data_IF_106675503229
#
_entry.id   IF_106675503229
#
_cell.length_a   1.000
_cell.length_b   1.000
_cell.length_c   1.000
_cell.angle_alpha   90.00
_cell.angle_beta   90.00
_cell.angle_gamma   90.00
#
_symmetry.space_group_name_H-M   'P 1'
#
loop_
_entity.id
_entity.type
_entity.pdbx_description
1 polymer ?
#
# COMPACT_ATOMS: atom_id res chain seq x y z
N UNK A 1 71.15 51.57 11.38
CA UNK A 1 69.82 51.23 12.15
C UNK A 1 67.97 51.55 12.22
N UNK A 2 67.12 51.46 11.06
CA UNK A 2 65.83 52.32 11.08
C UNK A 2 65.36 50.96 11.06
N UNK A 3 64.39 50.95 12.22
CA UNK A 3 63.63 50.70 13.11
C UNK A 3 62.14 50.48 12.17
N UNK A 4 61.92 49.51 11.77
CA UNK A 4 60.52 49.44 10.27
C UNK A 4 59.39 49.46 11.80
N UNK A 5 58.41 49.79 11.98
CA UNK A 5 57.38 49.49 12.48
C UNK A 5 56.85 49.12 12.10
N UNK A 6 55.83 47.89 12.71
CA UNK A 6 55.13 46.82 11.70
C UNK A 6 53.49 47.56 12.24
N UNK A 7 53.25 48.13 11.59
CA UNK A 7 52.05 48.34 11.36
C UNK A 7 50.99 47.40 11.32
N UNK A 8 49.78 47.20 12.11
CA UNK A 8 49.00 46.31 12.36
C UNK A 8 48.64 46.16 11.11
N UNK A 9 47.68 45.31 10.76
CA UNK A 9 46.57 45.08 9.54
C UNK A 9 45.62 45.14 10.15
N UNK A 10 44.80 46.34 9.52
CA UNK A 10 43.36 46.60 9.61
C UNK A 10 42.44 45.20 9.30
N UNK A 11 41.51 44.79 10.23
CA UNK A 11 40.67 44.24 10.00
C UNK A 11 40.00 43.96 8.59
N UNK A 12 40.02 45.00 7.94
CA UNK A 12 39.54 45.10 6.48
C UNK A 12 40.27 44.95 5.25
N UNK A 13 41.87 45.11 5.30
CA UNK A 13 42.81 44.72 5.29
C UNK A 13 43.04 43.21 4.84
N UNK A 14 42.67 42.77 6.31
CA UNK A 14 42.56 40.67 6.38
C UNK A 14 41.67 40.19 5.74
N UNK A 15 40.20 40.83 5.85
CA UNK A 15 39.20 40.58 4.52
C UNK A 15 38.79 40.56 3.59
N UNK A 16 39.86 41.90 2.99
CA UNK A 16 39.89 41.92 1.40
C UNK A 16 40.92 41.08 0.75
N UNK A 17 42.08 40.64 1.87
CA UNK A 17 42.81 39.29 1.18
C UNK A 17 42.26 38.21 1.33
N UNK A 18 41.63 37.83 2.18
CA UNK A 18 41.01 36.74 2.48
C UNK A 18 39.90 36.09 1.30
N UNK A 19 39.46 37.29 1.02
CA UNK A 19 38.18 37.27 -0.20
C UNK A 19 38.65 37.46 -1.49
N UNK A 20 39.90 37.83 -1.77
CA UNK A 20 40.55 37.61 -2.90
C UNK A 20 41.07 36.18 -3.40
N UNK A 21 41.80 35.54 -2.48
CA UNK A 21 41.80 33.83 -2.27
C UNK A 21 41.26 33.23 -1.99
N UNK A 22 39.55 33.11 -1.66
CA UNK A 22 38.63 32.66 -2.05
C UNK A 22 38.07 31.53 -2.68
N UNK A 23 38.06 30.14 -2.64
CA UNK A 23 37.63 29.37 -3.61
C UNK A 23 36.26 29.95 -4.35
N UNK A 24 35.35 30.49 -3.29
CA UNK A 24 34.01 31.11 -4.09
C UNK A 24 34.44 31.68 -5.05
N UNK A 25 34.23 30.99 -6.39
CA UNK A 25 34.55 31.39 -7.73
C UNK A 25 34.01 32.97 -7.93
N UNK A 26 32.79 33.61 -7.86
CA UNK A 26 31.97 34.98 -8.04
C UNK A 26 32.69 36.13 -6.81
N UNK A 27 33.27 35.72 -5.56
CA UNK A 27 33.65 36.63 -4.61
C UNK A 27 35.12 37.58 -5.11
N UNK A 28 35.94 37.12 -5.89
CA UNK A 28 37.23 37.48 -6.28
C UNK A 28 36.91 38.50 -7.73
N UNK A 29 35.83 38.00 -8.41
CA UNK A 29 35.63 38.75 -9.50
C UNK A 29 35.04 39.93 -8.75
N UNK A 30 34.32 40.37 -7.85
CA UNK A 30 33.97 41.57 -7.70
C UNK A 30 34.75 42.85 -6.89
N UNK A 31 35.63 41.72 -6.19
CA UNK A 31 36.65 42.77 -5.62
C UNK A 31 37.99 43.08 -6.97
N UNK A 32 37.71 42.38 -7.97
CA UNK A 32 39.05 42.84 -8.82
C UNK A 32 38.49 43.66 -10.01
N UNK A 33 36.94 44.08 -10.02
CA UNK A 33 36.22 44.66 -10.71
C UNK A 33 36.72 46.59 -10.34
N UNK A 34 36.79 47.16 -11.68
CA UNK A 34 37.20 48.38 -11.24
C UNK A 34 35.86 49.41 -11.43
N UNK A 35 35.15 48.87 -12.42
CA UNK A 35 33.55 49.81 -12.55
C UNK A 35 32.72 49.47 -11.51
N UNK A 36 31.85 50.81 -11.21
CA UNK A 36 30.59 50.47 -10.39
C UNK A 36 29.30 49.33 -10.47
N UNK A 37 29.43 49.44 -11.60
CA UNK A 37 28.09 48.60 -12.65
C UNK A 37 28.76 47.06 -12.64
N UNK A 38 30.22 47.03 -13.08
CA UNK A 38 30.49 45.91 -13.12
C UNK A 38 30.61 44.69 -11.99
N UNK A 39 30.95 45.52 -10.47
CA UNK A 39 30.96 45.10 -9.40
C UNK A 39 29.49 45.08 -9.33
N UNK A 40 28.12 45.45 -9.78
CA UNK A 40 26.75 45.43 -9.07
C UNK A 40 26.48 44.44 -9.83
N UNK A 41 27.01 44.00 -11.22
CA UNK A 41 26.41 43.05 -12.10
C UNK A 41 27.11 41.73 -11.46
N UNK A 42 28.42 41.69 -10.98
CA UNK A 42 29.08 40.35 -9.80
C UNK A 42 28.12 40.38 -8.71
N UNK A 43 28.20 41.19 -8.30
CA UNK A 43 27.30 40.47 -6.73
C UNK A 43 26.07 40.18 -7.03
N UNK A 44 25.28 40.69 -7.95
CA UNK A 44 23.87 40.29 -8.27
C UNK A 44 23.81 38.62 -9.20
N UNK A 45 24.80 38.72 -9.76
CA UNK A 45 25.40 37.33 -10.08
C UNK A 45 25.63 36.32 -8.73
N UNK A 46 26.70 36.48 -8.04
CA UNK A 46 26.64 35.40 -7.42
C UNK A 46 25.46 35.51 -6.28
N UNK A 47 25.02 36.29 -5.88
CA UNK A 47 23.44 36.26 -5.20
C UNK A 47 22.38 35.37 -6.09
N UNK A 48 22.18 35.74 -7.25
CA UNK A 48 21.40 34.79 -8.23
C UNK A 48 21.61 33.68 -7.81
N UNK A 49 23.05 32.82 -8.01
CA UNK A 49 23.49 31.73 -7.67
C UNK A 49 23.58 31.03 -6.33
N UNK A 50 23.67 32.08 -5.03
CA UNK A 50 23.43 31.30 -4.18
C UNK A 50 21.99 31.20 -3.91
N UNK A 51 21.13 32.24 -4.04
CA UNK A 51 19.58 32.03 -4.26
C UNK A 51 19.24 30.37 -4.62
N UNK A 52 19.55 30.31 -6.20
CA UNK A 52 19.18 29.00 -7.17
C UNK A 52 19.73 27.73 -5.90
N UNK A 53 21.11 28.17 -5.59
CA UNK A 53 21.47 26.66 -4.72
C UNK A 53 20.75 26.49 -3.59
N UNK A 54 20.80 27.80 -2.85
CA UNK A 54 19.89 27.57 -1.27
C UNK A 54 18.27 26.88 -1.73
N UNK A 55 17.72 27.03 -2.95
CA UNK A 55 16.38 26.81 -3.62
C UNK A 55 16.60 25.25 -4.08
N UNK A 56 17.54 24.75 -4.36
CA UNK A 56 17.75 23.03 -4.90
C UNK A 56 18.19 22.45 -3.82
N UNK A 57 18.63 23.06 -2.62
CA UNK A 57 19.19 22.44 -1.50
C UNK A 57 17.87 22.13 -0.80
N UNK A 58 17.09 22.99 -0.32
CA UNK A 58 15.32 23.00 -0.49
C UNK A 58 15.07 22.04 -0.58
N UNK A 59 14.49 21.55 -1.99
CA UNK A 59 13.96 21.25 -2.36
C UNK A 59 14.90 19.53 -2.36
N UNK A 60 16.09 19.28 -2.69
CA UNK A 60 16.74 18.00 -2.31
C UNK A 60 16.33 17.38 -1.05
N UNK A 61 16.64 18.34 0.16
CA UNK A 61 16.29 17.79 1.84
C UNK A 61 14.50 17.35 1.42
N UNK A 62 13.32 18.32 1.00
CA UNK A 62 12.46 17.96 0.85
C UNK A 62 12.29 16.47 0.32
N UNK A 63 13.07 16.14 -0.96
CA UNK A 63 12.46 15.43 -1.45
C UNK A 63 13.33 13.69 -0.63
N UNK A 64 14.28 14.25 -0.17
CA UNK A 64 14.65 12.84 1.13
C UNK A 64 13.88 12.52 1.98
N UNK A 65 13.39 14.05 2.64
CA UNK A 65 12.45 13.95 3.88
C UNK A 65 11.60 12.79 3.42
N UNK A 66 10.67 13.06 2.38
CA UNK A 66 9.52 12.42 1.60
C UNK A 66 9.64 10.81 1.41
N UNK A 67 11.07 10.41 1.64
CA UNK A 67 11.27 8.97 1.68
C UNK A 67 10.42 8.32 0.58
N UNK A 68 10.92 8.34 -0.97
CA UNK A 68 10.30 7.67 -1.60
C UNK A 68 10.92 6.69 -2.42
N UNK A 69 10.10 5.82 -2.27
CA UNK A 69 10.52 4.13 -2.33
C UNK A 69 10.41 3.79 -4.02
N UNK A 70 11.60 3.12 -4.47
CA UNK A 70 11.77 2.64 -5.96
C UNK A 70 11.39 1.35 -5.68
N UNK A 71 10.04 0.70 -6.41
CA UNK A 71 9.90 -0.45 -6.31
C UNK A 71 10.16 -1.00 -8.16
N UNK A 72 11.09 -2.12 -7.89
CA UNK A 72 11.70 -2.68 -8.86
C UNK A 72 11.04 -4.25 -9.56
N UNK A 73 10.27 -4.15 -10.06
CA UNK A 73 9.01 -5.92 -10.11
C UNK A 73 10.16 -6.53 -11.19
N UNK A 74 10.56 -8.08 -11.11
CA UNK A 74 11.57 -8.39 -12.08
C UNK A 74 11.28 -9.82 -12.29
N UNK A 75 10.56 -10.43 -13.35
CA UNK A 75 10.11 -11.42 -13.32
C UNK A 75 11.44 -12.89 -13.42
N UNK A 76 11.15 -14.03 -12.64
CA UNK A 76 12.51 -14.99 -12.26
C UNK A 76 11.68 -15.99 -13.01
N UNK A 77 11.86 -16.40 -14.00
CA UNK A 77 11.63 -18.15 -14.33
C UNK A 77 12.20 -19.25 -13.42
N UNK A 78 11.40 -20.14 -12.43
CA UNK A 78 12.38 -21.26 -11.44
C UNK A 78 11.34 -22.60 -12.59
N UNK A 79 12.05 -23.49 -12.57
CA UNK A 79 11.31 -24.79 -12.88
C UNK A 79 10.80 -25.45 -11.84
N UNK A 80 10.68 -25.37 -10.29
CA UNK A 80 10.03 -25.66 -9.20
C UNK A 80 9.71 -24.62 -8.42
N UNK A 81 7.79 -24.77 -8.68
CA UNK A 81 7.63 -23.76 -7.77
C UNK A 81 6.43 -24.81 -6.71
N UNK A 82 6.67 -23.48 -5.45
CA UNK A 82 5.20 -24.36 -4.31
C UNK A 82 3.82 -24.38 -5.26
N UNK A 83 3.54 -25.55 -5.26
CA UNK A 83 1.80 -25.20 -5.35
C UNK A 83 1.27 -24.64 -4.07
N UNK A 84 0.11 -23.57 -4.66
CA UNK A 84 -0.35 -22.96 -3.67
C UNK A 84 -1.52 -23.52 -2.73
N UNK A 85 -2.15 -23.23 -1.65
CA UNK A 85 -3.00 -23.84 -1.01
C UNK A 85 -4.30 -23.43 -1.64
N UNK A 86 -5.04 -24.47 -2.06
CA UNK A 86 -6.65 -24.34 -2.67
C UNK A 86 -7.55 -24.83 -1.78
N UNK A 87 -8.42 -23.32 -1.63
CA UNK A 87 -9.26 -22.87 -0.64
C UNK A 87 -10.79 -23.33 -1.64
N UNK A 88 -11.66 -24.08 -1.54
CA UNK A 88 -12.78 -24.21 -2.27
C UNK A 88 -14.24 -24.36 -1.40
N UNK A 89 -15.18 -23.32 -1.34
CA UNK A 89 -16.46 -24.01 -0.32
C UNK A 89 -17.62 -24.22 -1.07
N UNK A 90 -18.40 -24.81 -0.38
CA UNK A 90 -19.35 -24.73 -1.51
C UNK A 90 -20.35 -23.22 -1.00
N UNK A 91 -21.31 -23.26 -1.98
CA UNK A 91 -22.22 -21.65 -1.73
C UNK A 91 -23.45 -21.99 -0.83
N UNK A 92 -23.73 -23.37 -0.94
CA UNK A 92 -24.71 -23.74 -0.21
C UNK A 92 -24.22 -23.98 1.38
N UNK A 93 -24.58 -22.79 2.39
CA UNK A 93 -23.76 -23.10 3.79
C UNK A 93 -24.14 -24.10 4.51
N UNK A 94 -25.44 -24.86 4.32
CA UNK A 94 -25.60 -25.42 5.20
C UNK A 94 -26.82 -27.21 4.53
N UNK A 95 -26.52 -28.27 5.13
CA UNK A 95 -27.63 -29.33 4.30
C UNK A 95 -28.63 -29.27 4.82
N UNK A 96 -30.02 -29.15 3.97
CA UNK A 96 -31.15 -29.24 4.28
C UNK A 96 -31.52 -30.22 5.24
N UNK A 97 -30.99 -31.59 4.80
CA UNK A 97 -31.05 -32.86 5.47
C UNK A 97 -30.33 -32.93 7.05
N UNK A 98 -29.81 -31.40 7.16
CA UNK A 98 -29.14 -31.98 8.58
C UNK A 98 -30.00 -30.27 9.57
N UNK A 99 -30.68 -29.44 8.81
CA UNK A 99 -31.12 -28.93 9.43
C UNK A 99 -32.75 -29.10 10.03
N UNK A 100 -33.22 -29.84 9.09
CA UNK A 100 -34.62 -30.36 9.42
C UNK A 100 -34.75 -31.50 10.45
N UNK A 101 -33.09 -31.15 11.16
CA UNK A 101 -33.30 -32.70 12.36
C UNK A 101 -34.24 -31.77 13.48
N UNK A 102 -34.77 -32.23 14.48
CA UNK A 102 -35.21 -31.71 15.85
C UNK A 102 -34.33 -30.50 16.29
N UNK A 103 -33.11 -30.70 16.30
CA UNK A 103 -31.85 -30.20 16.91
C UNK A 103 -31.35 -28.52 16.44
N UNK A 104 -31.24 -28.62 14.71
CA UNK A 104 -31.48 -27.63 14.41
C UNK A 104 -32.43 -27.26 13.46
N UNK A 105 -33.77 -27.79 13.96
CA UNK A 105 -35.03 -27.26 13.02
C UNK A 105 -35.29 -25.61 13.20
N UNK A 106 -34.71 -24.71 14.15
CA UNK A 106 -34.96 -23.58 14.51
C UNK A 106 -34.04 -22.63 13.35
N UNK A 107 -32.94 -23.44 12.74
CA UNK A 107 -32.57 -22.75 11.43
C UNK A 107 -33.54 -22.33 9.74
N UNK A 108 -34.30 -23.54 10.25
CA UNK A 108 -35.32 -23.19 8.89
C UNK A 108 -36.22 -22.27 8.70
N UNK A 109 -36.25 -21.68 10.12
CA UNK A 109 -37.52 -20.37 10.54
C UNK A 109 -36.23 -19.04 9.81
N UNK A 110 -35.11 -19.27 9.58
CA UNK A 110 -34.54 -18.30 9.34
C UNK A 110 -33.95 -18.80 7.24
N UNK A 111 -34.57 -19.55 7.18
CA UNK A 111 -34.20 -19.73 5.70
C UNK A 111 -34.70 -19.40 4.56
N UNK A 112 -34.34 -18.21 3.67
CA UNK A 112 -34.74 -17.62 2.57
C UNK A 112 -36.19 -18.22 2.32
N UNK A 113 -36.06 -19.38 2.18
CA UNK A 113 -36.98 -19.96 0.82
C UNK A 113 -37.98 -20.90 1.30
N UNK A 114 -38.71 -21.08 2.59
CA UNK A 114 -39.23 -21.84 3.15
C UNK A 114 -40.29 -21.24 3.51
N UNK A 115 -40.54 -19.83 3.78
CA UNK A 115 -41.72 -18.73 3.94
C UNK A 115 -42.43 -18.68 2.44
N UNK A 116 -41.95 -18.49 0.95
CA UNK A 116 -42.66 -18.92 0.42
C UNK A 116 -44.21 -19.99 -0.47
N UNK A 117 -43.91 -20.80 0.78
CA UNK A 117 -45.33 -21.83 0.49
C UNK A 117 -46.17 -21.65 1.44
N UNK A 118 -46.68 -20.80 1.41
CA UNK A 118 -47.98 -20.03 1.59
C UNK A 118 -48.90 -19.08 1.36
N UNK A 119 -49.55 -18.76 0.06
CA UNK A 119 -50.45 -17.93 -0.26
C UNK A 119 -50.30 -17.38 -1.92
N UNK A 120 -50.86 -18.12 -2.26
CA UNK A 120 -51.39 -17.53 -3.64
C UNK A 120 -50.21 -17.37 -5.10
N UNK A 121 -50.54 -18.55 -6.20
CA UNK A 121 -50.61 -18.37 -7.80
C UNK A 121 -51.21 -17.21 -7.88
N UNK A 122 -50.43 -15.90 -8.22
CA UNK A 122 -51.00 -15.23 -9.19
C UNK A 122 -49.42 -13.93 -9.41
N UNK A 123 -48.55 -14.32 -9.83
CA UNK A 123 -47.77 -13.65 -10.37
C UNK A 123 -46.25 -14.45 -11.16
N UNK A 124 -46.23 -14.55 -12.33
CA UNK A 124 -45.12 -14.90 -13.45
C UNK A 124 -44.46 -13.58 -13.30
N UNK A 125 -43.44 -14.07 -12.36
CA UNK A 125 -41.77 -13.39 -12.14
C UNK A 125 -41.18 -14.33 -12.27
N UNK A 126 -40.07 -14.24 -12.95
CA UNK A 126 -38.87 -14.69 -13.19
C UNK A 126 -37.72 -14.56 -11.76
N UNK A 127 -37.57 -15.59 -11.33
CA UNK A 127 -36.57 -15.43 -10.21
C UNK A 127 -35.27 -14.89 -10.45
N UNK A 128 -35.49 -13.67 -10.64
CA UNK A 128 -34.47 -12.57 -10.54
C UNK A 128 -35.35 -11.54 -9.17
N UNK A 129 -34.45 -11.87 -8.17
CA UNK A 129 -34.26 -11.44 -7.22
C UNK A 129 -34.62 -12.40 -5.53
N UNK A 130 -33.85 -13.27 -5.47
CA UNK A 130 -33.32 -13.58 -3.93
C UNK A 130 -33.04 -12.54 -3.30
N UNK A 131 -33.82 -12.16 -2.24
CA UNK A 131 -33.09 -10.58 -1.46
C UNK A 131 -32.03 -11.08 -0.68
N UNK A 132 -31.04 -10.11 -0.89
CA UNK A 132 -29.60 -10.13 -0.14
C UNK A 132 -29.96 -10.37 1.30
N UNK A 133 -31.11 -9.59 1.68
CA UNK A 133 -31.30 -9.24 3.21
C UNK A 133 -31.87 -10.82 3.70
N UNK A 134 -32.49 -11.92 3.08
CA UNK A 134 -32.15 -13.15 4.10
C UNK A 134 -31.12 -14.26 3.92
N UNK A 135 -30.34 -14.26 3.39
CA UNK A 135 -29.09 -14.69 3.13
C UNK A 135 -28.38 -14.65 4.43
N UNK A 136 -28.38 -13.02 4.77
CA UNK A 136 -28.02 -12.33 6.09
C UNK A 136 -28.10 -12.87 7.35
N UNK A 137 -29.38 -13.26 7.36
CA UNK A 137 -30.04 -13.05 8.10
C UNK A 137 -30.04 -15.00 8.91
N UNK A 138 -30.17 -15.91 7.92
CA UNK A 138 -29.42 -17.28 7.76
C UNK A 138 -28.25 -17.41 8.60
N UNK A 139 -27.01 -16.42 7.78
CA UNK A 139 -25.80 -16.27 7.76
C UNK A 139 -25.95 -16.39 9.71
N UNK A 140 -26.04 -15.35 9.74
CA UNK A 140 -26.19 -14.65 11.42
C UNK A 140 -26.95 -15.85 12.22
N UNK A 141 -27.35 -16.41 12.17
CA UNK A 141 -28.15 -17.56 13.10
C UNK A 141 -27.37 -18.93 13.25
N UNK A 142 -26.68 -19.01 11.63
CA UNK A 142 -25.56 -20.51 11.70
C UNK A 142 -24.45 -19.49 11.85
N UNK A 143 -23.99 -18.48 12.59
CA UNK A 143 -22.40 -18.26 13.34
C UNK A 143 -22.95 -17.95 14.48
N UNK A 144 -24.17 -17.96 15.01
CA UNK A 144 -24.24 -17.87 16.36
C UNK A 144 -23.91 -19.61 16.99
N UNK A 145 -24.02 -20.26 16.38
CA UNK A 145 -23.50 -22.04 16.40
C UNK A 145 -22.12 -22.11 17.06
N UNK A 146 -21.42 -23.65 17.19
CA UNK A 146 -20.38 -24.02 18.02
C UNK A 146 -19.52 -24.47 16.24
N UNK A 147 -18.34 -24.14 16.37
CA UNK A 147 -18.08 -24.54 15.20
C UNK A 147 -17.88 -26.43 15.01
N UNK A 148 -18.75 -27.26 15.69
CA UNK A 148 -18.56 -28.37 16.25
C UNK A 148 -20.20 -28.52 15.38
N UNK A 149 -21.02 -27.42 15.39
CA UNK A 149 -22.61 -27.66 14.79
C UNK A 149 -22.32 -26.97 13.83
N UNK A 150 -21.56 -26.21 13.26
CA UNK A 150 -21.56 -25.82 11.94
C UNK A 150 -21.20 -26.52 11.20
N UNK A 151 -20.27 -27.37 11.35
CA UNK A 151 -19.49 -28.89 10.54
C UNK A 151 -19.97 -29.77 10.48
N UNK A 152 -21.41 -30.02 11.20
CA UNK A 152 -22.20 -31.04 11.53
C UNK A 152 -23.12 -30.51 10.21
N UNK A 153 -23.78 -29.50 10.03
CA UNK A 153 -24.49 -28.92 9.52
C UNK A 153 -24.01 -28.63 7.64
N UNK A 154 -22.86 -28.08 7.88
CA UNK A 154 -21.77 -28.15 6.77
C UNK A 154 -21.74 -29.16 5.87
N UNK A 155 -21.28 -28.77 4.63
CA UNK A 155 -21.06 -30.28 3.40
C UNK A 155 -19.99 -30.93 3.61
N UNK A 156 -19.84 -31.80 3.75
CA UNK A 156 -18.20 -33.23 4.08
C UNK A 156 -17.47 -32.85 2.70
N UNK A 157 -16.46 -33.09 2.88
CA UNK A 157 -15.40 -33.03 1.51
C UNK A 157 -15.78 -34.38 0.97
N UNK A 158 -15.68 -35.59 2.00
CA UNK A 158 -16.02 -36.92 1.22
C UNK A 158 -16.89 -36.99 0.48
N UNK A 159 -18.53 -36.19 0.70
CA UNK A 159 -19.68 -36.26 -0.05
C UNK A 159 -19.34 -35.46 -1.46
N UNK A 160 -18.48 -34.07 -1.61
CA UNK A 160 -18.46 -33.67 -2.91
C UNK A 160 -17.54 -33.90 -3.64
N UNK A 161 -15.97 -34.13 -2.79
CA UNK A 161 -15.21 -34.42 -3.47
C UNK A 161 -14.83 -35.99 -4.43
N UNK A 162 -15.60 -35.92 -5.77
CA UNK A 162 -15.62 -37.20 -6.21
C UNK A 162 -14.30 -37.73 -7.09
N UNK A 163 -13.43 -36.63 -7.06
CA UNK A 163 -11.91 -37.26 -7.72
C UNK A 163 -10.87 -36.38 -7.64
N UNK A 164 -9.69 -36.67 -7.23
CA UNK A 164 -8.22 -36.28 -6.26
C UNK A 164 -7.28 -36.69 -7.25
N UNK A 165 -6.16 -35.77 -7.93
CA UNK A 165 -5.33 -36.32 -8.58
C UNK A 165 -4.29 -35.24 -8.58
N UNK A 166 -3.37 -35.00 -8.13
CA UNK A 166 -2.21 -34.01 -7.99
C UNK A 166 -1.08 -34.38 -8.70
N UNK A 167 -0.49 -34.17 -9.79
CA UNK A 167 1.11 -34.24 -10.64
C UNK A 167 0.52 -36.18 -10.88
N UNK A 168 -0.22 -36.56 -11.07
CA UNK A 168 -0.48 -37.89 -11.37
C UNK A 168 -0.78 -39.15 -10.46
N UNK A 169 -0.66 -38.70 -9.43
CA UNK A 169 -0.59 -39.10 -7.96
C UNK A 169 -2.12 -39.17 -7.07
N UNK A 170 -3.25 -39.84 -7.06
CA UNK A 170 -4.04 -39.99 -6.03
C UNK A 170 -3.91 -39.54 -4.85
N UNK A 171 -4.89 -38.40 -4.17
CA UNK A 171 -4.73 -37.68 -3.58
C UNK A 171 -5.42 -38.49 -1.87
N UNK A 172 -4.69 -38.27 -1.06
CA UNK A 172 -5.03 -38.84 0.39
C UNK A 172 -5.78 -37.85 1.15
N UNK A 173 -7.60 -38.42 1.83
CA UNK A 173 -8.54 -37.82 2.64
C UNK A 173 -7.81 -37.78 4.09
N UNK A 174 -6.95 -36.90 4.51
CA UNK A 174 -6.76 -37.02 5.87
C UNK A 174 -7.15 -35.58 6.37
#
# INVERSE_FOLDING_TARGET
MTRMYLRKPSLRAICAHTLRHTTAHGIPSILRSRGRLQRCCWAGFVLFVLACMVWQCSQLIATFLRYPTQEKVTMVNSPRLAFPAVTFCNLNRARMSKINSSRFRFLANELPFLFMRDGNQNETTSPEGVSVADDRQFAFALSRLTVKEQKELGHQLEDMLISCVFHGEICDQR
#
